data_IF_473796143568
#
_entry.id   IF_473796143568
#
_cell.length_a   1.000
_cell.length_b   1.000
_cell.length_c   1.000
_cell.angle_alpha   90.00
_cell.angle_beta   90.00
_cell.angle_gamma   90.00
#
_symmetry.space_group_name_H-M   'P 1'
#
loop_
_entity.id
_entity.type
_entity.pdbx_description
1 polymer ?
#
# COMPACT_ATOMS: atom_id res chain seq x y z
N UNK A 1 11.39 44.35 -2.60
CA UNK A 1 11.38 43.03 -2.22
C UNK A 1 10.22 42.16 -1.82
N UNK A 2 9.60 41.14 -2.77
CA UNK A 2 8.35 40.74 -1.98
C UNK A 2 8.61 40.16 -0.98
N UNK A 3 7.63 39.97 -0.47
CA UNK A 3 7.74 39.02 1.48
C UNK A 3 7.47 37.34 0.58
N UNK A 4 8.77 36.25 0.94
CA UNK A 4 8.72 35.30 0.58
C UNK A 4 7.59 34.74 1.34
N UNK A 5 6.94 33.42 0.14
CA UNK A 5 5.64 32.53 0.43
C UNK A 5 5.90 31.30 1.45
N UNK A 6 5.58 31.02 2.09
CA UNK A 6 6.16 29.66 2.80
C UNK A 6 4.46 28.56 2.51
N UNK A 7 4.52 27.72 2.57
CA UNK A 7 3.55 26.50 2.08
C UNK A 7 3.25 25.78 3.23
N UNK A 8 2.10 25.45 3.88
CA UNK A 8 2.04 24.64 4.73
C UNK A 8 1.58 22.77 3.86
N UNK A 9 1.68 22.26 3.72
CA UNK A 9 0.96 20.72 3.53
C UNK A 9 0.65 19.64 4.16
N UNK A 10 -0.30 19.68 3.74
CA UNK A 10 -0.75 17.86 3.93
C UNK A 10 0.20 16.86 3.93
N UNK A 11 -0.13 15.80 4.34
CA UNK A 11 0.82 14.58 4.44
C UNK A 11 0.22 14.21 3.09
N UNK A 12 -1.09 13.91 2.41
CA UNK A 12 -1.45 14.09 1.18
C UNK A 12 0.20 14.48 -0.28
N UNK A 13 0.31 16.05 0.09
CA UNK A 13 1.27 16.20 -0.64
C UNK A 13 3.02 16.30 -0.05
N UNK A 14 2.90 15.88 1.01
CA UNK A 14 4.54 15.76 1.78
C UNK A 14 4.91 14.75 1.47
N UNK A 15 4.39 13.50 1.07
CA UNK A 15 4.56 12.20 0.93
C UNK A 15 5.06 12.23 -0.15
N UNK A 16 4.81 13.01 -1.44
CA UNK A 16 4.78 13.43 -2.71
C UNK A 16 6.02 13.77 -3.30
N UNK A 17 6.62 14.99 -2.34
CA UNK A 17 7.60 16.00 -2.61
C UNK A 17 8.96 15.10 -3.07
N UNK A 18 9.41 13.85 -2.54
CA UNK A 18 10.51 13.21 -2.79
C UNK A 18 10.41 12.49 -4.21
N UNK A 19 8.99 12.81 -4.76
CA UNK A 19 8.89 12.14 -6.51
C UNK A 19 8.89 13.47 -7.27
N UNK A 20 8.50 14.86 -6.72
CA UNK A 20 8.80 15.81 -7.67
C UNK A 20 10.16 16.04 -8.26
N UNK A 21 10.30 16.97 -9.62
CA UNK A 21 10.88 17.41 -10.30
C UNK A 21 11.96 18.71 -8.82
N UNK A 22 13.00 18.42 -8.53
CA UNK A 22 14.22 19.37 -7.95
C UNK A 22 13.40 21.28 -8.34
N UNK A 23 12.90 21.24 -9.74
CA UNK A 23 12.86 22.74 -9.86
C UNK A 23 11.41 22.59 -9.78
N UNK A 24 9.92 22.11 -9.47
CA UNK A 24 9.13 22.19 -8.88
C UNK A 24 8.90 22.36 -7.25
N UNK A 25 9.86 21.96 -6.38
CA UNK A 25 9.87 22.22 -4.92
C UNK A 25 10.53 23.48 -5.13
N UNK A 26 11.86 23.81 -5.93
CA UNK A 26 12.31 25.11 -5.76
C UNK A 26 11.42 26.33 -5.91
N UNK A 27 10.21 25.98 -6.91
CA UNK A 27 9.30 26.65 -7.38
C UNK A 27 8.17 27.62 -6.32
N UNK A 28 8.12 26.47 -4.95
CA UNK A 28 7.34 26.62 -3.83
C UNK A 28 8.28 27.57 -2.74
N UNK A 29 9.29 28.37 -2.79
CA UNK A 29 9.72 29.43 -2.10
C UNK A 29 9.88 28.91 -0.69
N UNK A 30 9.36 27.76 0.06
CA UNK A 30 9.63 27.21 1.65
C UNK A 30 8.33 26.20 1.83
N UNK A 31 8.71 25.12 1.93
CA UNK A 31 8.28 23.81 2.46
C UNK A 31 7.29 23.84 3.99
N UNK A 32 6.52 23.49 4.58
CA UNK A 32 6.46 22.81 5.83
C UNK A 32 5.36 22.01 5.55
N UNK A 33 5.28 20.50 5.83
CA UNK A 33 4.53 19.38 5.78
C UNK A 33 4.91 18.13 7.43
N UNK A 34 4.00 17.77 7.17
CA UNK A 34 3.94 16.46 8.26
C UNK A 34 3.61 15.37 7.48
N UNK A 35 4.46 14.00 7.85
CA UNK A 35 3.98 12.97 7.09
C UNK A 35 4.48 11.56 8.02
N UNK A 36 3.49 10.40 7.74
CA UNK A 36 3.05 9.25 8.76
C UNK A 36 4.50 8.78 8.80
N UNK A 37 4.83 8.18 10.07
CA UNK A 37 6.06 7.64 10.41
C UNK A 37 6.27 6.32 10.30
N UNK A 38 7.04 5.90 9.60
CA UNK A 38 6.79 4.27 9.74
C UNK A 38 8.02 3.89 10.30
N UNK A 39 7.49 3.54 11.34
CA UNK A 39 8.49 2.02 12.10
C UNK A 39 9.62 1.13 11.31
N UNK A 40 10.80 1.50 11.78
CA UNK A 40 11.75 0.34 10.93
C UNK A 40 11.79 -0.46 12.04
N UNK A 41 10.66 -1.27 11.25
CA UNK A 41 10.67 -3.04 12.08
C UNK A 41 11.28 -4.14 11.02
N UNK A 42 11.28 -5.08 11.68
CA UNK A 42 12.18 -6.10 10.36
C UNK A 42 11.25 -6.49 9.44
N UNK A 43 9.78 -6.04 9.50
CA UNK A 43 9.15 -6.62 8.81
C UNK A 43 8.88 -5.60 7.49
N UNK A 44 9.13 -4.18 8.13
CA UNK A 44 9.10 -3.35 6.92
C UNK A 44 10.18 -3.48 6.33
N UNK A 45 11.61 -3.70 6.99
CA UNK A 45 13.23 -3.34 6.09
C UNK A 45 12.89 -4.43 5.01
N UNK A 46 12.58 -6.08 5.43
CA UNK A 46 12.31 -6.80 4.71
C UNK A 46 11.58 -6.73 3.63
N UNK A 47 10.26 -5.78 3.70
CA UNK A 47 9.06 -5.13 2.35
C UNK A 47 10.57 -4.37 1.52
N UNK A 48 11.02 -3.47 2.15
CA UNK A 48 11.35 -2.31 1.46
C UNK A 48 12.80 -2.83 0.44
N UNK A 49 13.11 -4.17 1.11
CA UNK A 49 14.25 -4.76 0.64
C UNK A 49 13.80 -5.35 -0.91
N UNK A 50 12.06 -6.22 -0.43
CA UNK A 50 11.66 -6.77 -1.57
C UNK A 50 11.24 -6.27 -2.67
N UNK A 51 10.66 -4.70 -2.75
CA UNK A 51 10.26 -3.78 -2.87
C UNK A 51 11.16 -3.01 -4.32
N UNK A 52 12.30 -2.28 -3.05
CA UNK A 52 14.03 -2.32 -4.30
C UNK A 52 14.13 -3.12 -5.60
N UNK A 53 14.63 -4.19 -4.95
CA UNK A 53 14.89 -5.62 -5.76
C UNK A 53 14.13 -5.57 -6.85
N UNK A 54 12.72 -5.64 -7.30
CA UNK A 54 11.65 -6.06 -8.05
C UNK A 54 10.81 -4.68 -8.69
N UNK A 55 11.33 -3.37 -8.09
CA UNK A 55 10.99 -2.26 -9.06
C UNK A 55 12.22 -2.10 -9.48
N UNK A 56 13.33 -2.26 -9.67
CA UNK A 56 14.66 -2.40 -10.03
C UNK A 56 14.33 -3.70 -11.63
N UNK A 57 14.31 -4.58 -11.29
CA UNK A 57 13.87 -5.73 -11.94
C UNK A 57 12.61 -5.41 -13.24
N UNK A 58 11.59 -4.36 -13.06
CA UNK A 58 10.73 -4.26 -13.28
C UNK A 58 10.92 -2.79 -14.47
N UNK A 59 12.10 -2.11 -13.81
CA UNK A 59 12.06 -0.81 -13.67
C UNK A 59 13.72 -0.50 -13.86
N UNK A 60 14.12 -0.83 -15.06
CA UNK A 60 15.73 -0.69 -15.06
C UNK A 60 16.49 0.57 -15.14
N UNK A 61 15.85 1.65 -15.87
CA UNK A 61 15.85 2.53 -16.01
C UNK A 61 15.49 3.85 -15.03
N UNK A 62 15.04 3.13 -14.01
CA UNK A 62 14.69 3.91 -13.35
C UNK A 62 15.00 4.23 -11.77
N UNK A 63 15.74 5.17 -11.30
CA UNK A 63 16.65 4.51 -9.68
C UNK A 63 15.60 4.43 -8.99
N UNK A 64 14.85 3.11 -7.99
CA UNK A 64 14.22 2.79 -6.98
C UNK A 64 14.15 4.12 -5.97
N UNK A 65 12.77 4.46 -6.25
CA UNK A 65 12.87 5.44 -5.04
C UNK A 65 12.32 4.80 -4.04
N UNK A 66 12.22 5.27 -2.83
CA UNK A 66 11.84 4.74 -1.45
C UNK A 66 10.29 4.55 -1.67
N UNK A 67 10.00 3.87 -1.25
CA UNK A 67 8.22 3.61 -1.81
C UNK A 67 7.60 4.26 -0.52
N UNK A 68 6.89 5.31 -0.79
CA UNK A 68 5.92 6.42 -0.15
C UNK A 68 4.88 5.95 0.64
N UNK A 69 4.33 6.28 1.50
CA UNK A 69 3.00 5.39 2.80
C UNK A 69 2.08 4.81 1.87
N UNK A 70 1.63 5.46 0.93
CA UNK A 70 0.57 4.63 -0.03
C UNK A 70 0.92 3.42 -0.83
N UNK A 71 1.89 3.39 -1.08
CA UNK A 71 2.49 2.11 -1.43
C UNK A 71 2.58 0.76 -0.65
N UNK A 72 2.75 1.50 0.61
CA UNK A 72 2.91 0.42 1.73
C UNK A 72 1.08 0.11 2.05
N UNK A 73 0.64 0.69 2.49
CA UNK A 73 -0.94 0.45 2.43
C UNK A 73 -1.89 0.23 1.25
N UNK A 74 -1.26 0.11 -0.05
CA UNK A 74 -1.81 -0.60 -0.65
C UNK A 74 -1.52 -2.03 -0.87
N UNK A 75 0.33 -2.46 -0.30
CA UNK A 75 0.41 -3.72 -0.25
C UNK A 75 -0.66 -4.45 0.86
N UNK A 76 -0.76 -3.37 2.16
CA UNK A 76 -0.93 -4.09 3.27
C UNK A 76 -2.76 -4.60 2.98
N UNK A 77 -3.41 -3.41 2.27
CA UNK A 77 -4.59 -3.88 1.66
C UNK A 77 -4.90 -5.21 0.92
N UNK A 78 -4.39 -4.70 -0.48
CA UNK A 78 -4.11 -6.24 -1.13
C UNK A 78 -3.72 -7.59 -0.29
N UNK A 79 -3.13 -7.41 0.58
CA UNK A 79 -2.89 -8.91 1.66
C UNK A 79 -4.55 -8.88 2.16
N UNK A 80 -4.66 -8.06 3.09
CA UNK A 80 -5.92 -7.67 3.76
C UNK A 80 -7.26 -8.61 2.83
N UNK A 81 -7.22 -8.26 1.48
CA UNK A 81 -7.92 -8.73 0.63
C UNK A 81 -7.71 -10.26 0.08
N UNK A 82 -7.03 -10.14 0.10
CA UNK A 82 -6.11 -11.78 -0.18
C UNK A 82 -6.96 -12.47 0.80
N UNK A 83 -6.76 -12.73 2.07
CA UNK A 83 -7.35 -13.23 3.32
C UNK A 83 -8.67 -13.18 3.28
N UNK A 84 -9.59 -12.32 2.96
CA UNK A 84 -10.68 -12.08 3.26
C UNK A 84 -11.31 -12.58 2.07
N UNK A 85 -10.80 -12.77 1.08
CA UNK A 85 -11.28 -13.57 -0.27
C UNK A 85 -11.25 -14.97 0.16
N UNK A 86 -9.85 -15.61 0.73
CA UNK A 86 -9.57 -17.00 1.12
C UNK A 86 -10.52 -17.36 2.00
N UNK A 87 -11.05 -16.66 3.09
CA UNK A 87 -12.02 -16.66 4.22
C UNK A 87 -13.59 -16.68 3.37
N UNK A 88 -13.74 -16.04 3.07
CA UNK A 88 -15.25 -16.04 1.99
C UNK A 88 -15.27 -17.75 1.33
N UNK A 89 -14.37 -17.54 0.45
CA UNK A 89 -14.20 -18.86 -0.13
C UNK A 89 -14.48 -20.45 0.61
N UNK A 90 -13.49 -20.56 2.01
CA UNK A 90 -14.11 -21.43 2.62
C UNK A 90 -15.17 -21.62 3.59
N UNK A 91 -15.97 -20.43 4.21
CA UNK A 91 -17.44 -20.42 4.39
C UNK A 91 -17.89 -21.16 3.35
N UNK A 92 -17.99 -20.60 2.11
CA UNK A 92 -19.42 -21.04 0.88
C UNK A 92 -19.00 -22.36 0.57
N UNK A 93 -17.58 -22.99 0.52
CA UNK A 93 -17.53 -24.32 0.77
C UNK A 93 -18.16 -25.18 2.17
N UNK A 94 -17.87 -25.29 2.76
CA UNK A 94 -18.68 -25.31 4.17
C UNK A 94 -19.43 -25.38 4.38
N UNK A 95 -20.71 -24.39 3.61
CA UNK A 95 -22.20 -24.14 3.51
C UNK A 95 -22.33 -25.26 2.17
N UNK A 96 -21.62 -25.50 1.63
CA UNK A 96 -22.26 -25.98 0.18
C UNK A 96 -21.95 -27.79 0.73
N UNK A 97 -21.07 -28.30 1.41
CA UNK A 97 -20.73 -29.49 1.95
C UNK A 97 -21.84 -29.74 3.26
N UNK A 98 -22.37 -28.50 3.95
CA UNK A 98 -23.70 -28.84 5.12
C UNK A 98 -24.68 -28.93 4.33
N UNK A 99 -24.70 -28.26 3.63
CA UNK A 99 -25.90 -27.96 2.20
C UNK A 99 -26.43 -29.48 1.61
N UNK A 100 -25.07 -30.59 0.73
CA UNK A 100 -25.53 -31.69 0.23
C UNK A 100 -25.26 -32.56 1.35
N UNK A 101 -25.27 -33.22 2.28
CA UNK A 101 -24.79 -33.85 3.33
C UNK A 101 -26.23 -33.79 4.11
N UNK A 102 -27.02 -32.87 4.56
CA UNK A 102 -28.71 -32.34 4.92
C UNK A 102 -29.65 -32.89 3.52
N UNK A 103 -29.55 -32.93 2.44
CA UNK A 103 -30.21 -33.00 1.46
C UNK A 103 -30.41 -34.57 0.98
N UNK A 104 -28.93 -34.93 1.37
CA UNK A 104 -28.58 -36.62 1.21
C UNK A 104 -29.07 -37.66 2.00
N UNK A 105 -29.08 -36.83 3.22
CA UNK A 105 -29.56 -37.44 4.59
C UNK A 105 -31.62 -37.27 4.55
N UNK A 106 -32.27 -36.36 3.95
CA UNK A 106 -33.47 -36.00 4.01
C UNK A 106 -34.32 -36.96 2.25
N UNK A 107 -33.08 -37.80 1.81
CA UNK A 107 -33.48 -38.48 0.47
C UNK A 107 -33.80 -39.52 0.25
N UNK A 108 -33.58 -40.46 1.67
CA UNK A 108 -33.33 -42.13 2.09
C UNK A 108 -35.10 -42.60 1.74
N UNK A 109 -36.10 -43.16 1.48
CA UNK A 109 -37.16 -43.64 1.65
C UNK A 109 -37.20 -44.76 3.00
#
# INVERSE_FOLDING_TARGET
MGEGSVWITTDGLTNLLDTMHPSEIDSMQGVVGVRPYIRKTRKNVEFLERWKKRFHEDYPDIDASEPIVYDLWAYDSLQALSVAVEQAWRVNFDVEITGNETMSRLGSP
#
